data_IF_915512124601
#
_entry.id   IF_915512124601
#
_cell.length_a   1.000
_cell.length_b   1.000
_cell.length_c   1.000
_cell.angle_alpha   90.00
_cell.angle_beta   90.00
_cell.angle_gamma   90.00
#
_symmetry.space_group_name_H-M   'P 1'
#
loop_
_entity.id
_entity.type
_entity.pdbx_description
1 polymer ?
#
# COMPACT_ATOMS: atom_id res chain seq x y z
N UNK A 1 10.94 -9.37 -6.72
CA UNK A 1 10.86 -9.88 -7.90
C UNK A 1 9.43 -9.78 -7.27
N UNK A 2 8.84 -9.65 -6.69
CA UNK A 2 7.00 -9.60 -6.29
C UNK A 2 7.10 -8.44 -5.46
N UNK A 3 6.60 -7.53 -5.82
CA UNK A 3 5.40 -6.18 -6.16
C UNK A 3 4.36 -5.99 -6.93
N UNK A 4 4.57 -6.49 -8.18
CA UNK A 4 4.04 -6.45 -9.12
C UNK A 4 2.48 -7.17 -8.86
N UNK A 5 2.19 -8.26 -7.88
CA UNK A 5 1.14 -9.21 -7.86
C UNK A 5 -0.21 -8.51 -6.74
N UNK A 6 0.50 -7.58 -5.79
CA UNK A 6 -0.42 -6.44 -5.11
C UNK A 6 -1.34 -5.53 -5.59
N UNK A 7 -1.36 -4.95 -6.87
CA UNK A 7 -1.93 -4.06 -7.37
C UNK A 7 -3.09 -4.96 -8.30
N UNK A 8 -2.44 -5.99 -8.49
CA UNK A 8 -3.40 -7.06 -9.65
C UNK A 8 -4.57 -7.45 -8.56
N UNK A 9 -3.87 -7.94 -7.67
CA UNK A 9 -4.93 -8.74 -6.61
C UNK A 9 -5.97 -7.65 -5.96
N UNK A 10 -5.88 -6.54 -6.06
CA UNK A 10 -6.83 -5.48 -6.00
C UNK A 10 -7.84 -5.16 -7.09
N UNK A 11 -7.26 -5.20 -8.18
CA UNK A 11 -8.44 -4.80 -9.55
C UNK A 11 -9.18 -6.36 -9.59
N UNK A 12 -8.22 -7.52 -9.54
CA UNK A 12 -8.71 -9.01 -9.75
C UNK A 12 -9.51 -9.25 -8.63
N UNK A 13 -9.89 -8.46 -7.67
CA UNK A 13 -10.32 -8.73 -6.25
C UNK A 13 -12.01 -9.12 -6.86
N UNK A 14 -12.54 -10.34 -6.46
CA UNK A 14 -14.19 -11.22 -6.22
C UNK A 14 -14.44 -12.04 -7.78
N UNK A 15 -13.21 -12.09 -8.67
CA UNK A 15 -13.80 -12.75 -9.66
C UNK A 15 -13.99 -14.76 -9.53
N UNK A 16 -13.03 -15.06 -8.18
CA UNK A 16 -13.40 -15.89 -7.85
C UNK A 16 -13.66 -16.56 -6.39
N UNK A 17 -14.70 -15.67 -6.05
CA UNK A 17 -15.44 -16.49 -4.70
C UNK A 17 -16.83 -17.21 -5.17
N UNK A 18 -17.13 -18.62 -4.47
CA UNK A 18 -18.15 -19.27 -5.13
C UNK A 18 -19.66 -18.58 -4.67
N UNK A 19 -19.23 -17.83 -3.20
CA UNK A 19 -20.55 -17.07 -1.96
C UNK A 19 -21.20 -15.72 -2.94
N UNK A 20 -20.93 -15.18 -3.67
CA UNK A 20 -21.25 -14.17 -4.54
C UNK A 20 -21.81 -14.30 -5.79
N UNK A 21 -22.51 -13.27 -6.65
CA UNK A 21 -22.95 -13.58 -7.93
C UNK A 21 -22.40 -13.26 -8.67
N UNK A 22 -22.07 -14.10 -9.31
CA UNK A 22 -21.19 -14.67 -10.93
C UNK A 22 -20.65 -13.93 -11.55
N UNK A 23 -21.28 -12.39 -11.63
CA UNK A 23 -20.91 -11.52 -11.77
C UNK A 23 -21.21 -9.94 -11.80
N UNK A 24 -20.12 -9.45 -11.34
CA UNK A 24 -20.81 -8.15 -10.83
C UNK A 24 -21.45 -7.52 -12.07
N UNK A 25 -21.35 -7.39 -13.49
CA UNK A 25 -22.68 -7.53 -14.53
C UNK A 25 -23.73 -7.97 -14.57
N UNK A 26 -24.00 -9.07 -13.60
CA UNK A 26 -25.76 -9.51 -13.27
C UNK A 26 -26.25 -8.63 -12.49
N UNK A 27 -25.52 -7.84 -11.57
CA UNK A 27 -25.41 -7.43 -10.20
C UNK A 27 -25.91 -5.79 -10.89
N UNK A 28 -25.35 -5.41 -12.12
CA UNK A 28 -25.56 -4.19 -12.67
C UNK A 28 -26.80 -4.37 -13.77
N UNK A 29 -26.89 -5.25 -14.16
CA UNK A 29 -28.64 -5.49 -15.01
C UNK A 29 -29.15 -4.10 -14.50
N UNK A 30 -30.17 -3.01 -15.30
CA UNK A 30 -30.33 -2.18 -15.38
C UNK A 30 -31.92 -1.96 -14.71
N UNK A 31 -32.33 -3.22 -13.95
CA UNK A 31 -33.90 -2.92 -13.46
C UNK A 31 -33.63 -2.40 -12.21
N UNK A 32 -34.14 -1.57 -11.88
CA UNK A 32 -34.65 -0.25 -10.65
C UNK A 32 -35.40 -1.07 -9.86
N UNK A 33 -35.34 -2.14 -9.73
CA UNK A 33 -36.44 -2.79 -8.91
C UNK A 33 -36.14 -2.85 -6.97
N UNK A 34 -36.85 -2.34 -6.38
CA UNK A 34 -36.30 -2.33 -5.05
C UNK A 34 -35.71 -3.43 -4.25
N UNK A 35 -35.98 -4.93 -4.60
CA UNK A 35 -34.70 -5.68 -4.58
C UNK A 35 -33.70 -5.68 -4.97
N UNK A 36 -32.82 -5.71 -6.73
CA UNK A 36 -32.15 -5.37 -6.94
C UNK A 36 -31.36 -4.49 -6.49
N UNK A 37 -31.89 -3.08 -5.83
CA UNK A 37 -31.02 -2.22 -5.45
C UNK A 37 -30.11 -2.32 -4.06
N UNK A 38 -31.50 -2.95 -3.35
CA UNK A 38 -31.31 -3.77 -1.76
C UNK A 38 -29.95 -5.02 -2.24
N UNK A 39 -29.51 -5.94 -2.75
CA UNK A 39 -28.77 -6.69 -3.14
C UNK A 39 -27.62 -5.87 -3.44
N UNK A 40 -27.98 -5.03 -4.77
CA UNK A 40 -26.20 -3.91 -5.12
C UNK A 40 -25.84 -3.10 -3.44
N UNK A 41 -26.65 -2.76 -2.98
CA UNK A 41 -26.23 -1.89 -1.81
C UNK A 41 -25.48 -2.92 -0.79
N UNK A 42 -26.17 -4.40 -0.33
CA UNK A 42 -25.23 -5.06 0.35
C UNK A 42 -24.21 -5.34 0.02
N UNK A 43 -23.83 -5.71 -1.32
CA UNK A 43 -23.08 -5.99 -2.25
C UNK A 43 -21.16 -5.09 -1.80
N UNK A 44 -21.97 -3.87 -2.33
CA UNK A 44 -20.96 -2.75 -2.32
C UNK A 44 -20.21 -2.71 -0.80
N UNK A 45 -20.93 -2.89 0.53
CA UNK A 45 -20.69 -2.72 1.94
C UNK A 45 -20.18 -4.27 2.41
N UNK A 46 -20.58 -4.88 1.50
CA UNK A 46 -19.21 -5.97 2.15
C UNK A 46 -18.59 -6.13 1.12
N UNK A 47 -18.03 -5.57 -0.15
CA UNK A 47 -16.77 -5.47 -0.37
C UNK A 47 -16.02 -4.24 -0.11
N UNK A 48 -16.28 -3.25 0.64
CA UNK A 48 -16.17 -2.20 1.20
C UNK A 48 -15.09 -2.82 2.60
N UNK A 49 -15.98 -3.84 2.84
CA UNK A 49 -16.13 -4.71 4.44
C UNK A 49 -14.44 -5.40 4.31
N UNK A 50 -14.64 -6.27 3.37
CA UNK A 50 -13.57 -7.03 2.90
C UNK A 50 -12.46 -6.34 2.20
N UNK A 51 -12.47 -5.48 1.20
CA UNK A 51 -11.30 -4.23 1.01
C UNK A 51 -10.95 -3.92 2.51
N UNK A 52 -11.38 -3.42 3.49
CA UNK A 52 -10.58 -2.51 4.64
C UNK A 52 -10.20 -3.91 5.58
N UNK A 53 -10.67 -4.66 5.71
CA UNK A 53 -9.69 -6.42 6.54
C UNK A 53 -8.46 -6.95 5.79
N UNK A 54 -8.53 -6.57 4.73
CA UNK A 54 -7.35 -6.92 4.07
C UNK A 54 -6.37 -5.82 4.15
N UNK A 55 -7.32 -4.23 3.51
CA UNK A 55 -6.02 -3.44 3.58
C UNK A 55 -5.47 -3.26 5.10
N UNK A 56 -6.11 -3.13 6.10
CA UNK A 56 -5.66 -3.43 7.09
C UNK A 56 -4.37 -4.70 8.15
N UNK A 57 -5.10 -5.87 7.16
CA UNK A 57 -3.96 -7.21 7.27
C UNK A 57 -2.45 -6.62 7.00
N UNK A 58 -2.31 -6.43 5.72
CA UNK A 58 -1.35 -5.84 5.28
C UNK A 58 -0.64 -4.90 5.41
N UNK A 59 -1.17 -3.72 5.48
CA UNK A 59 -0.63 -2.21 5.99
C UNK A 59 0.19 -2.74 7.17
N UNK A 60 -0.20 -3.30 7.99
CA UNK A 60 0.38 -3.92 9.34
C UNK A 60 1.52 -4.92 9.38
N UNK A 61 1.19 -5.55 8.07
CA UNK A 61 2.39 -6.80 7.67
C UNK A 61 3.29 -5.28 7.21
N UNK A 62 3.17 -4.74 6.09
CA UNK A 62 4.08 -3.97 6.03
C UNK A 62 4.44 -2.83 6.40
N UNK A 63 4.10 -2.69 7.66
CA UNK A 63 4.42 -1.67 8.37
C UNK A 63 5.52 -2.45 9.83
N UNK A 64 4.95 -3.82 9.93
CA UNK A 64 5.82 -4.36 10.72
C UNK A 64 6.93 -4.73 9.72
N UNK A 65 7.35 -4.77 8.63
CA UNK A 65 8.42 -4.85 7.83
C UNK A 65 8.93 -3.91 7.37
N UNK A 66 8.58 -2.79 7.89
CA UNK A 66 9.47 -1.32 7.42
C UNK A 66 10.13 -1.14 8.88
N UNK A 67 9.76 -1.37 10.17
CA UNK A 67 10.10 -1.10 11.37
C UNK A 67 11.05 -2.03 11.66
N UNK A 68 11.02 -3.41 11.10
CA UNK A 68 11.97 -4.71 11.14
C UNK A 68 13.47 -4.39 10.04
N UNK A 69 13.26 -3.26 9.97
CA UNK A 69 14.80 -3.13 9.01
C UNK A 69 15.48 -2.18 9.45
N UNK A 70 14.48 -1.23 10.45
CA UNK A 70 15.40 -0.84 11.65
C UNK A 70 16.14 -1.46 12.77
N UNK A 71 17.04 -2.07 13.04
CA UNK A 71 18.15 -2.57 13.16
C UNK A 71 19.24 -1.86 12.74
N UNK A 72 19.81 -0.62 13.86
CA UNK A 72 20.45 0.53 13.43
C UNK A 72 21.88 0.26 13.83
N UNK A 73 22.52 -0.97 14.22
CA UNK A 73 23.54 -1.20 14.57
C UNK A 73 24.61 -1.84 13.53
N UNK A 74 24.19 -1.41 12.48
CA UNK A 74 24.88 -1.35 11.00
C UNK A 74 24.87 0.50 10.65
N UNK A 75 25.84 0.65 11.39
CA UNK A 75 26.60 1.95 10.32
C UNK A 75 26.66 1.65 9.12
N UNK A 76 25.66 1.68 8.71
CA UNK A 76 25.61 1.51 7.01
C UNK A 76 26.36 2.54 6.22
N UNK A 77 27.94 2.81 6.05
CA UNK A 77 28.59 3.81 5.62
C UNK A 77 27.75 4.32 4.17
N UNK A 78 27.42 5.48 3.94
CA UNK A 78 26.38 6.23 3.23
C UNK A 78 27.40 5.71 1.46
N UNK A 79 26.44 5.77 0.69
CA UNK A 79 27.45 5.07 -0.71
C UNK A 79 26.82 6.05 -1.34
N UNK A 80 27.90 6.80 -2.63
CA UNK A 80 27.46 7.04 -3.89
C UNK A 80 26.64 6.75 -4.88
N UNK A 81 25.23 7.10 -4.74
CA UNK A 81 23.85 6.58 -5.20
C UNK A 81 22.44 6.35 -4.23
N UNK A 82 22.61 6.36 -2.92
CA UNK A 82 21.71 5.72 -2.15
C UNK A 82 20.73 7.59 -2.12
N UNK A 83 19.75 6.72 -1.88
CA UNK A 83 18.62 7.95 -1.72
C UNK A 83 18.47 8.22 -0.54
N UNK A 84 18.91 9.50 -0.15
CA UNK A 84 18.48 10.06 1.23
C UNK A 84 17.19 11.09 1.57
N UNK A 85 16.74 11.11 3.00
CA UNK A 85 16.16 12.25 2.83
C UNK A 85 16.47 13.37 4.12
N UNK A 86 16.58 14.63 3.12
CA UNK A 86 17.10 15.55 3.34
C UNK A 86 16.17 16.45 5.03
N UNK A 87 16.98 16.30 6.28
CA UNK A 87 16.36 17.45 7.19
C UNK A 87 16.26 18.32 6.68
N UNK A 88 15.27 19.04 7.14
CA UNK A 88 15.19 20.37 6.96
C UNK A 88 14.49 20.94 8.21
N UNK A 89 14.96 21.51 8.93
CA UNK A 89 14.32 21.77 10.45
C UNK A 89 13.48 23.04 10.66
N UNK A 90 12.99 23.55 9.09
CA UNK A 90 12.00 24.47 8.84
C UNK A 90 10.49 23.98 8.58
N UNK A 91 10.58 22.92 8.07
CA UNK A 91 9.36 22.31 7.13
C UNK A 91 8.93 21.11 8.21
N UNK A 92 7.81 20.45 7.54
CA UNK A 92 7.51 19.29 8.36
C UNK A 92 7.92 18.35 7.45
N UNK A 93 7.96 17.23 8.52
CA UNK A 93 8.63 15.70 8.22
C UNK A 93 7.87 15.42 6.98
N UNK A 94 6.78 15.85 6.60
CA UNK A 94 6.41 15.16 5.50
C UNK A 94 6.98 15.89 4.23
N UNK A 95 7.49 17.29 4.18
CA UNK A 95 7.95 17.74 2.99
C UNK A 95 9.62 17.84 3.13
N UNK A 96 9.95 16.75 4.12
CA UNK A 96 11.45 16.50 3.99
C UNK A 96 11.64 16.21 1.96
N UNK A 97 12.99 16.87 1.64
CA UNK A 97 13.23 16.76 0.12
C UNK A 97 13.94 15.48 0.29
N UNK A 98 13.57 14.18 -0.90
CA UNK A 98 14.46 13.58 -1.11
C UNK A 98 15.35 13.72 -2.02
N UNK A 99 16.43 13.08 -2.15
CA UNK A 99 17.54 13.39 -2.77
C UNK A 99 18.80 12.04 -3.15
N UNK A 100 20.25 12.07 -4.00
CA UNK A 100 20.44 11.00 -4.19
C UNK A 100 21.86 11.33 -3.55
N UNK A 101 22.65 11.04 -3.23
CA UNK A 101 24.24 10.70 -2.68
C UNK A 101 25.10 11.22 -4.23
N UNK A 102 25.51 12.06 -4.25
CA UNK A 102 26.39 12.57 -5.26
C UNK A 102 27.94 11.72 -5.27
N UNK A 103 28.56 12.88 -4.29
CA UNK A 103 29.79 12.09 -3.45
C UNK A 103 29.57 12.27 -1.50
N UNK A 104 30.30 11.35 -1.05
CA UNK A 104 30.84 11.51 0.10
C UNK A 104 31.86 12.35 0.61
N UNK A 105 32.29 12.90 1.57
CA UNK A 105 33.45 13.65 1.77
C UNK A 105 33.65 13.12 3.21
N UNK A 106 34.87 12.20 3.63
CA UNK A 106 34.93 11.59 4.83
C UNK A 106 35.34 12.75 5.22
N UNK A 107 34.78 12.44 6.85
CA UNK A 107 35.07 13.15 8.05
C UNK A 107 36.65 13.15 8.52
N UNK A 108 37.32 14.24 9.58
CA UNK A 108 38.36 13.84 10.45
C UNK A 108 38.36 13.08 11.46
N UNK A 109 37.22 11.87 11.31
CA UNK A 109 36.62 11.68 12.82
C UNK A 109 38.00 10.12 12.57
N UNK A 110 39.18 10.07 13.66
CA UNK A 110 40.13 8.77 14.13
C UNK A 110 38.98 7.85 14.97
#
# INVERSE_FOLDING_TARGET
MNQDLSLLCILNFGQNQPTYPVTFAEILENDSTKSSLLKRKKYQQLFLKQLWHRWKKQYLLDLRTAHAVKNPETHSELKVGDIVLIEENTKNKLLWKLDKIERTLPGCDK
#
